data_IF_003268004196
#
_entry.id   IF_003268004196
#
_cell.length_a   1.000
_cell.length_b   1.000
_cell.length_c   1.000
_cell.angle_alpha   90.00
_cell.angle_beta   90.00
_cell.angle_gamma   90.00
#
_symmetry.space_group_name_H-M   'P 1'
#
loop_
_entity.id
_entity.type
_entity.pdbx_description
1 polymer ?
#
# COMPACT_ATOMS: atom_id res chain seq x y z
N UNK A 1 3.24 4.80 -29.98
CA UNK A 1 2.45 4.95 -28.85
C UNK A 1 2.94 4.05 -27.50
N UNK A 2 3.07 4.77 -26.31
CA UNK A 2 3.36 4.13 -25.13
C UNK A 2 2.04 2.97 -24.96
N UNK A 3 1.83 1.64 -24.96
CA UNK A 3 0.84 0.98 -24.58
C UNK A 3 0.22 1.12 -23.50
N UNK A 4 -0.71 1.46 -22.66
CA UNK A 4 -1.05 1.72 -21.64
C UNK A 4 -0.41 1.06 -20.66
N UNK A 5 -0.05 1.07 -19.25
CA UNK A 5 -0.25 0.38 -17.98
C UNK A 5 -1.26 -0.33 -17.18
N UNK A 6 -0.44 -1.74 -17.33
CA UNK A 6 -1.38 -2.64 -16.97
C UNK A 6 -1.47 -3.01 -15.69
N UNK A 7 -2.42 -2.90 -15.59
CA UNK A 7 -2.81 -3.32 -13.72
C UNK A 7 -3.60 -4.91 -13.31
N UNK A 8 -3.19 -5.64 -12.23
CA UNK A 8 -3.63 -7.19 -12.62
C UNK A 8 -4.74 -6.83 -11.18
N UNK A 9 -5.40 -6.99 -11.70
CA UNK A 9 -7.31 -7.15 -10.99
C UNK A 9 -7.72 -8.83 -11.15
N UNK A 10 -7.88 -8.87 -9.59
CA UNK A 10 -8.13 -10.20 -9.80
C UNK A 10 -8.27 -11.27 -10.51
N UNK A 11 -7.39 -11.33 -10.84
CA UNK A 11 -6.99 -12.33 -11.90
C UNK A 11 -6.44 -12.36 -13.44
N UNK A 12 -6.85 -11.02 -13.66
CA UNK A 12 -6.90 -10.70 -14.90
C UNK A 12 -5.86 -9.33 -14.86
N UNK A 13 -5.29 -9.01 -16.47
CA UNK A 13 -4.85 -8.14 -16.47
C UNK A 13 -5.44 -6.71 -17.41
N UNK A 14 -5.55 -5.75 -16.92
CA UNK A 14 -6.34 -4.38 -17.47
C UNK A 14 -5.71 -3.56 -17.65
N UNK A 15 -6.08 -2.73 -18.36
CA UNK A 15 -5.54 -1.37 -18.92
C UNK A 15 -5.94 -0.45 -17.53
N UNK A 16 -5.05 0.05 -16.68
CA UNK A 16 -5.15 1.21 -15.87
C UNK A 16 -6.10 2.07 -15.67
N UNK A 17 -6.98 2.87 -16.73
CA UNK A 17 -8.22 3.31 -16.57
C UNK A 17 -9.02 2.41 -16.42
N UNK A 18 -9.65 0.97 -16.90
CA UNK A 18 -10.44 0.03 -16.30
C UNK A 18 -10.32 -0.87 -15.30
N UNK A 19 -9.04 -0.36 -14.52
CA UNK A 19 -9.06 -1.02 -12.89
C UNK A 19 -9.98 -0.21 -11.87
N UNK A 20 -10.67 -0.90 -11.89
CA UNK A 20 -12.04 -0.67 -10.70
C UNK A 20 -12.30 -1.21 -9.83
N UNK A 21 -12.86 -0.99 -8.41
CA UNK A 21 -13.46 -1.73 -7.58
C UNK A 21 -14.73 -0.88 -7.25
N UNK A 22 -15.57 -2.15 -6.62
CA UNK A 22 -16.86 -1.54 -5.71
C UNK A 22 -16.90 -0.78 -5.25
N UNK A 23 -17.84 0.71 -5.51
CA UNK A 23 -18.02 1.74 -4.23
C UNK A 23 -18.39 1.23 -2.81
N UNK A 24 -18.78 0.12 -2.99
CA UNK A 24 -19.08 -0.84 -1.67
C UNK A 24 -17.99 -1.64 -0.96
N UNK A 25 -16.79 -1.32 -1.52
CA UNK A 25 -15.17 -2.24 -0.94
C UNK A 25 -15.24 -1.67 0.30
N UNK A 26 -15.14 -2.82 1.36
CA UNK A 26 -14.88 -2.13 2.42
C UNK A 26 -13.10 -1.26 2.90
N UNK A 27 -12.58 -1.70 1.46
CA UNK A 27 -10.95 -1.30 2.07
C UNK A 27 -11.21 0.45 1.29
N UNK A 28 -12.50 0.56 0.79
CA UNK A 28 -12.10 2.22 0.33
C UNK A 28 -13.28 2.63 1.60
N UNK A 29 -14.49 1.92 2.01
CA UNK A 29 -14.93 2.49 2.76
C UNK A 29 -14.90 3.25 4.26
N UNK A 30 -14.02 1.92 4.86
CA UNK A 30 -13.69 1.47 6.29
C UNK A 30 -11.83 1.47 6.49
N UNK A 31 -11.57 1.49 5.10
CA UNK A 31 -9.84 1.23 5.27
C UNK A 31 -9.69 -0.57 5.63
N UNK A 32 -10.64 -1.50 5.06
CA UNK A 32 -10.55 -2.43 5.92
C UNK A 32 -9.84 -3.31 4.79
N UNK A 33 -8.39 -3.16 4.61
CA UNK A 33 -7.21 -3.87 3.88
C UNK A 33 -5.89 -3.82 3.86
N UNK A 34 -5.15 -3.92 3.31
CA UNK A 34 -3.42 -3.91 3.74
C UNK A 34 -3.12 -3.59 2.09
N UNK A 35 -1.63 -2.78 2.29
CA UNK A 35 -1.03 -2.95 1.32
C UNK A 35 0.72 -3.44 1.64
N UNK A 36 1.28 -3.19 0.12
CA UNK A 36 2.80 -3.50 0.47
C UNK A 36 3.11 -2.19 -0.80
N UNK A 37 4.69 -1.79 -0.17
CA UNK A 37 5.40 -0.85 -1.25
C UNK A 37 7.04 -1.27 -1.49
N UNK A 38 6.72 -1.76 -2.87
CA UNK A 38 8.47 -2.92 -2.84
C UNK A 38 9.22 -1.56 -4.39
N UNK A 39 10.36 -2.13 -4.12
CA UNK A 39 11.11 -1.22 -5.05
C UNK A 39 11.91 -2.35 -6.37
N UNK A 40 12.01 -2.24 -7.45
CA UNK A 40 12.31 -2.75 -8.39
C UNK A 40 13.81 -2.08 -9.17
N UNK A 41 15.06 -2.50 -9.25
CA UNK A 41 16.50 -2.25 -9.55
C UNK A 41 16.51 -3.06 -10.49
N UNK A 42 17.15 -2.61 -11.33
CA UNK A 42 17.93 -3.28 -12.87
C UNK A 42 17.07 -4.91 -12.89
N UNK A 43 15.56 -5.17 -13.00
CA UNK A 43 14.83 -5.77 -13.44
C UNK A 43 14.76 -7.07 -11.88
N UNK A 44 15.01 -6.77 -10.93
CA UNK A 44 15.11 -7.01 -9.75
C UNK A 44 14.05 -6.62 -8.83
N UNK A 45 13.21 -7.48 -8.28
CA UNK A 45 12.52 -7.25 -7.22
C UNK A 45 13.17 -6.97 -6.05
N UNK A 46 13.48 -5.90 -4.96
CA UNK A 46 14.11 -6.43 -3.92
C UNK A 46 13.64 -6.82 -2.53
N UNK A 47 14.21 -7.52 -2.08
CA UNK A 47 13.21 -8.24 -0.85
C UNK A 47 11.76 -8.49 -0.94
N UNK A 48 11.63 -9.66 -2.05
CA UNK A 48 10.30 -9.72 -2.32
C UNK A 48 9.88 -10.80 -1.52
N UNK A 49 10.78 -11.51 -0.44
CA UNK A 49 10.09 -12.82 0.10
C UNK A 49 9.31 -12.07 1.50
N UNK A 50 10.38 -10.98 1.81
CA UNK A 50 10.48 -9.97 3.45
C UNK A 50 8.97 -9.35 2.86
N UNK A 51 8.74 -8.62 1.82
CA UNK A 51 7.41 -7.87 1.55
C UNK A 51 6.23 -8.94 1.60
N UNK A 52 6.42 -9.77 1.15
CA UNK A 52 5.37 -10.82 0.83
C UNK A 52 5.34 -11.37 2.38
N UNK A 53 6.07 -11.75 3.08
CA UNK A 53 5.95 -12.40 4.41
C UNK A 53 5.16 -11.12 5.63
N UNK A 54 5.80 -9.99 5.06
CA UNK A 54 5.35 -8.88 6.11
C UNK A 54 3.45 -8.77 5.17
N UNK A 55 2.95 -8.73 4.53
CA UNK A 55 1.54 -8.89 3.52
C UNK A 55 0.89 -9.70 3.88
N UNK A 56 1.48 -11.03 4.21
CA UNK A 56 0.68 -12.02 4.57
C UNK A 56 0.73 -11.60 6.23
N UNK A 57 1.52 -11.46 6.93
CA UNK A 57 1.56 -10.88 8.58
C UNK A 57 0.58 -10.01 8.57
N UNK A 58 0.31 -8.91 8.06
CA UNK A 58 -0.93 -8.04 8.22
C UNK A 58 -1.94 -8.36 7.82
N UNK A 59 -2.07 -9.21 6.96
CA UNK A 59 -3.38 -9.84 6.29
C UNK A 59 -4.06 -11.02 7.66
N UNK A 60 -3.22 -11.54 8.44
CA UNK A 60 -3.44 -12.46 9.48
C UNK A 60 -4.03 -11.00 10.37
N UNK A 61 -3.65 -10.02 11.14
CA UNK A 61 -3.32 -9.23 11.88
C UNK A 61 -5.08 -8.50 11.91
N UNK A 62 -5.48 -8.60 10.36
CA UNK A 62 -6.81 -7.92 10.67
C UNK A 62 -7.98 -8.93 9.94
N UNK A 63 -7.41 -10.45 10.39
CA UNK A 63 -8.17 -11.60 9.97
C UNK A 63 -8.96 -11.58 8.29
N UNK A 64 -7.93 -11.08 7.39
CA UNK A 64 -8.40 -11.27 6.30
C UNK A 64 -7.90 -12.44 5.79
N UNK A 65 -8.44 -13.16 5.10
CA UNK A 65 -8.27 -14.39 4.37
C UNK A 65 -7.38 -14.61 3.21
N UNK A 66 -6.36 -14.45 2.85
CA UNK A 66 -5.93 -14.22 1.48
C UNK A 66 -6.52 -15.09 0.57
N UNK A 67 -7.04 -15.37 -0.47
CA UNK A 67 -7.23 -15.89 -1.98
C UNK A 67 -6.09 -16.90 -2.77
N UNK A 68 -5.23 -15.91 -2.18
CA UNK A 68 -3.83 -16.55 -2.90
C UNK A 68 -2.38 -17.16 -1.65
N UNK A 69 -1.79 -17.65 -2.40
CA UNK A 69 -0.88 -18.42 -2.43
C UNK A 69 0.28 -17.59 -1.95
N UNK A 70 1.80 -17.60 -1.58
CA UNK A 70 2.51 -16.63 -1.46
C UNK A 70 3.48 -16.99 -3.01
N UNK A 71 3.57 -18.53 -3.37
CA UNK A 71 3.97 -18.71 -4.76
C UNK A 71 2.95 -17.80 -5.75
N UNK A 72 1.62 -17.76 -5.50
CA UNK A 72 0.51 -17.04 -6.25
C UNK A 72 1.00 -15.65 -7.06
N UNK A 73 1.33 -14.95 -5.56
CA UNK A 73 1.53 -13.66 -5.30
C UNK A 73 2.87 -13.11 -5.81
N UNK A 74 3.91 -14.01 -5.19
CA UNK A 74 5.20 -13.83 -6.17
C UNK A 74 5.16 -13.64 -7.70
N UNK A 75 4.85 -14.38 -8.58
CA UNK A 75 4.00 -14.55 -9.75
C UNK A 75 3.10 -13.56 -10.02
N UNK A 76 2.35 -13.12 -9.46
CA UNK A 76 2.04 -12.25 -10.12
C UNK A 76 2.82 -10.80 -9.67
N UNK A 77 3.64 -10.11 -9.14
CA UNK A 77 4.11 -9.31 -9.04
C UNK A 77 4.92 -9.40 -10.00
N UNK A 78 6.21 -10.10 -10.56
CA UNK A 78 6.84 -11.04 -11.16
C UNK A 78 6.39 -10.56 -12.53
N UNK A 79 5.13 -10.94 -12.57
CA UNK A 79 4.24 -10.82 -13.84
C UNK A 79 4.26 -9.46 -14.56
N UNK A 80 3.31 -8.57 -13.47
CA UNK A 80 3.17 -7.61 -12.96
C UNK A 80 4.44 -6.69 -13.34
N UNK A 81 5.34 -6.73 -13.00
CA UNK A 81 6.63 -6.35 -14.11
C UNK A 81 7.07 -6.44 -15.30
N UNK A 82 7.30 -7.98 -15.79
CA UNK A 82 7.48 -8.10 -17.41
C UNK A 82 6.32 -7.67 -18.53
N UNK A 83 5.01 -7.36 -17.82
CA UNK A 83 3.91 -6.82 -18.96
C UNK A 83 4.06 -5.59 -19.04
N UNK A 84 4.35 -4.85 -18.12
CA UNK A 84 4.94 -3.34 -18.00
C UNK A 84 6.42 -2.77 -18.24
N UNK A 85 7.23 -4.01 -18.72
CA UNK A 85 8.73 -3.57 -18.87
C UNK A 85 9.59 -2.90 -17.94
N UNK A 86 9.20 -3.30 -16.53
CA UNK A 86 9.81 -1.97 -15.74
C UNK A 86 11.15 -2.85 -14.98
N UNK A 87 12.03 -2.54 -15.41
CA UNK A 87 13.21 -2.63 -15.01
C UNK A 87 13.87 -1.85 -13.82
N UNK A 88 13.06 -0.55 -13.51
CA UNK A 88 13.35 -0.02 -12.48
C UNK A 88 12.57 0.99 -11.77
N UNK A 89 12.00 1.00 -10.73
CA UNK A 89 10.58 1.53 -10.38
C UNK A 89 10.43 0.63 -9.00
N UNK A 90 8.61 0.94 -8.91
CA UNK A 90 7.71 0.53 -7.54
C UNK A 90 6.69 -0.10 -8.22
N UNK A 91 5.89 -0.96 -6.64
CA UNK A 91 5.23 -1.57 -6.97
C UNK A 91 4.14 -1.22 -5.96
N UNK A 92 3.04 -1.58 -5.96
CA UNK A 92 1.93 -1.48 -5.15
C UNK A 92 0.85 -2.54 -5.29
N UNK A 93 1.23 -3.61 -4.16
CA UNK A 93 0.47 -4.65 -3.87
C UNK A 93 -0.74 -4.09 -3.18
N UNK A 94 -2.33 -4.46 -3.25
CA UNK A 94 -2.77 -3.94 -2.41
C UNK A 94 -3.95 -4.95 -2.06
N UNK A 95 -4.63 -5.85 -1.12
CA UNK A 95 -5.46 -6.79 -0.88
C UNK A 95 -6.73 -5.77 -0.17
N UNK A 96 -7.49 -5.67 -0.24
CA UNK A 96 -9.22 -5.12 0.37
C UNK A 96 -9.84 -6.37 0.88
N UNK A 97 -10.70 -5.82 1.72
CA UNK A 97 -12.14 -6.75 2.31
C UNK A 97 -12.99 -7.49 1.00
N UNK A 98 -13.00 -6.62 0.15
CA UNK A 98 -14.06 -6.46 -1.12
C UNK A 98 -15.58 -6.15 -0.46
N UNK A 99 -16.54 -6.11 -1.42
CA UNK A 99 -17.74 -5.34 -1.31
C UNK A 99 -18.78 -6.28 -0.12
N UNK A 100 -19.17 -6.10 0.58
CA UNK A 100 -19.74 -6.32 1.83
C UNK A 100 -20.52 -5.06 2.28
N UNK A 101 -21.80 -5.02 1.60
CA UNK A 101 -22.63 -3.88 2.17
C UNK A 101 -21.93 -2.48 3.04
N UNK A 102 -23.48 -2.21 3.94
CA UNK A 102 -22.71 -0.94 4.98
C UNK A 102 -22.55 -1.41 6.08
N UNK A 103 -22.44 -2.63 6.86
CA UNK A 103 -22.25 -2.87 7.60
C UNK A 103 -20.40 -2.94 7.99
N UNK A 104 -20.00 -3.00 9.14
CA UNK A 104 -18.69 -2.96 9.57
C UNK A 104 -18.57 -4.35 10.04
N UNK A 105 -18.96 -5.28 10.53
CA UNK A 105 -18.84 -6.48 10.75
C UNK A 105 -18.73 -7.58 9.10
N UNK A 106 -17.40 -8.02 8.78
CA UNK A 106 -17.34 -8.62 7.65
C UNK A 106 -17.81 -9.77 8.06
N UNK A 107 -19.33 -10.33 6.96
CA UNK A 107 -19.50 -11.53 6.68
C UNK A 107 -19.21 -12.65 6.27
N UNK A 108 -18.71 -13.53 6.49
CA UNK A 108 -17.43 -14.46 6.02
C UNK A 108 -18.19 -15.29 4.89
N UNK A 109 -19.36 -15.04 4.51
CA UNK A 109 -20.06 -15.61 3.50
C UNK A 109 -20.71 -14.40 2.23
N UNK A 110 -20.16 -13.09 2.51
CA UNK A 110 -20.68 -12.10 1.23
C UNK A 110 -20.00 -12.07 0.30
N UNK A 111 -18.47 -12.18 0.49
CA UNK A 111 -17.66 -11.91 -1.04
C UNK A 111 -16.09 -12.01 -0.91
N UNK A 112 -15.10 -12.51 -1.90
CA UNK A 112 -13.93 -13.11 -1.41
C UNK A 112 -13.41 -11.27 -1.34
N UNK A 113 -11.98 -11.46 -1.12
CA UNK A 113 -10.86 -10.18 -0.75
C UNK A 113 -10.36 -9.71 -2.16
N UNK A 114 -10.08 -8.48 -2.64
CA UNK A 114 -9.97 -7.93 -3.60
C UNK A 114 -8.59 -7.93 -4.12
N UNK A 115 -7.80 -8.34 -4.84
CA UNK A 115 -6.65 -8.28 -5.01
C UNK A 115 -5.96 -7.34 -6.67
N UNK A 116 -5.48 -6.00 -6.08
CA UNK A 116 -4.68 -5.58 -7.15
C UNK A 116 -3.08 -4.99 -7.01
N UNK A 117 -2.24 -5.13 -8.18
CA UNK A 117 -0.98 -5.04 -8.50
C UNK A 117 -0.65 -4.05 -9.18
N UNK A 118 -0.26 -2.75 -9.10
CA UNK A 118 0.20 -1.67 -9.86
C UNK A 118 1.98 -1.78 -9.98
N UNK A 119 2.11 -1.81 -11.33
CA UNK A 119 3.61 -1.65 -11.19
C UNK A 119 4.28 -0.06 -12.71
N UNK A 120 4.81 0.49 -11.88
CA UNK A 120 4.84 1.55 -12.41
C UNK A 120 6.35 2.22 -12.08
N UNK A 121 6.06 3.72 -11.83
CA UNK A 121 7.34 4.78 -11.62
C UNK A 121 6.84 5.36 -10.24
N UNK A 122 7.31 5.55 -9.34
CA UNK A 122 7.50 6.85 -8.31
C UNK A 122 8.97 7.48 -8.29
N UNK A 123 8.55 8.43 -8.26
CA UNK A 123 9.41 9.90 -7.49
C UNK A 123 8.40 10.29 -6.37
N UNK A 124 9.50 10.11 -4.91
CA UNK A 124 9.14 10.93 -3.99
C UNK A 124 9.32 12.06 -3.45
N UNK A 125 10.86 12.15 -4.20
CA UNK A 125 11.86 13.44 -3.57
C UNK A 125 12.33 13.85 -4.88
N UNK A 126 12.60 15.11 -5.05
CA UNK A 126 13.83 15.80 -6.41
C UNK A 126 15.34 15.11 -5.77
N UNK A 127 15.53 14.53 -6.70
CA UNK A 127 17.19 13.83 -6.65
C UNK A 127 18.22 14.52 -5.98
N UNK A 128 17.74 16.05 -5.61
CA UNK A 128 18.87 16.66 -5.08
C UNK A 128 18.85 16.95 -3.36
N UNK A 129 17.45 16.06 -3.42
CA UNK A 129 17.09 16.14 -2.23
C UNK A 129 17.81 15.03 -1.34
N UNK A 130 18.13 13.78 -2.09
CA UNK A 130 18.87 13.28 -1.41
C UNK A 130 20.31 13.03 -0.85
N UNK A 131 20.86 14.07 -1.77
CA UNK A 131 22.57 14.95 -1.82
C UNK A 131 22.18 15.89 -0.14
N UNK A 132 21.06 16.98 -0.20
CA UNK A 132 21.44 17.95 0.34
C UNK A 132 20.78 17.69 1.96
N UNK A 133 19.68 16.44 1.73
CA UNK A 133 18.99 16.21 2.87
C UNK A 133 17.52 16.80 2.88
N UNK A 134 16.73 16.41 3.51
CA UNK A 134 15.24 16.74 3.70
C UNK A 134 15.02 17.87 4.78
N UNK A 135 13.82 18.86 5.13
CA UNK A 135 13.27 19.46 6.00
C UNK A 135 12.78 18.69 6.72
N UNK A 136 12.57 18.53 8.34
CA UNK A 136 11.44 17.75 8.80
C UNK A 136 11.03 18.54 9.98
N UNK A 137 9.77 18.64 10.62
CA UNK A 137 9.41 19.04 11.81
C UNK A 137 8.71 18.49 12.31
N UNK A 138 8.94 18.20 13.70
CA UNK A 138 8.08 17.35 14.23
C UNK A 138 6.60 17.59 14.25
N UNK A 139 6.12 16.60 14.21
CA UNK A 139 4.67 16.94 13.89
C UNK A 139 3.57 16.98 15.29
N UNK A 140 2.43 17.78 15.56
CA UNK A 140 1.59 17.63 16.55
C UNK A 140 1.39 16.28 16.86
N UNK A 141 0.76 15.86 15.66
CA UNK A 141 -0.12 14.41 15.69
C UNK A 141 1.04 13.22 16.00
N UNK A 142 0.33 12.49 16.84
CA UNK A 142 0.83 11.67 17.66
C UNK A 142 0.53 10.39 16.53
N UNK A 143 1.65 9.16 16.57
CA UNK A 143 1.77 8.06 15.69
C UNK A 143 1.02 6.78 16.30
N UNK A 144 -0.32 6.52 15.91
CA UNK A 144 -0.93 6.10 16.52
C UNK A 144 -0.45 4.73 17.50
N UNK A 145 -1.39 4.28 18.79
CA UNK A 145 -0.73 3.39 19.82
C UNK A 145 -1.42 2.05 18.76
N UNK A 146 -0.25 1.31 19.17
CA UNK A 146 -0.52 -0.58 18.93
C UNK A 146 -1.75 -0.99 19.29
N UNK A 147 -2.57 -0.45 20.27
CA UNK A 147 -4.11 -0.84 21.01
C UNK A 147 -4.86 0.11 20.12
N UNK A 148 -5.19 1.12 19.28
CA UNK A 148 -6.05 1.63 18.79
C UNK A 148 -6.31 0.95 17.18
N UNK A 149 -4.92 1.66 16.54
CA UNK A 149 -4.53 0.89 15.10
C UNK A 149 -2.88 0.91 14.84
N UNK A 150 -2.84 -0.40 15.02
CA UNK A 150 -1.02 -0.91 15.32
C UNK A 150 -0.73 -0.41 14.14
N UNK A 151 0.29 0.50 13.95
CA UNK A 151 1.47 0.69 13.43
C UNK A 151 2.64 -0.01 12.21
N UNK A 152 2.30 -1.66 13.02
CA UNK A 152 2.79 -2.11 12.46
C UNK A 152 2.16 -3.13 11.17
N UNK A 153 1.04 -3.04 11.33
CA UNK A 153 0.10 -3.41 10.63
C UNK A 153 -0.03 -2.18 8.92
N UNK A 154 0.51 -2.52 7.92
CA UNK A 154 0.57 -2.16 6.63
C UNK A 154 -1.09 -1.67 6.00
N UNK A 155 -1.93 -1.57 7.06
CA UNK A 155 -3.41 -1.33 6.37
C UNK A 155 -3.38 0.08 5.55
N UNK A 156 -4.70 0.20 5.09
CA UNK A 156 -5.18 1.31 3.91
C UNK A 156 -5.48 2.34 5.26
N UNK A 157 -5.53 2.27 6.52
CA UNK A 157 -5.67 3.29 8.10
C UNK A 157 -4.56 4.11 7.47
N UNK A 158 -4.01 5.14 6.33
CA UNK A 158 -3.03 5.69 6.68
C UNK A 158 -3.31 7.39 6.90
N UNK A 159 -4.67 8.15 7.13
CA UNK A 159 -5.31 9.35 7.72
C UNK A 159 -4.02 9.81 8.62
N UNK A 160 -3.68 8.77 9.54
CA UNK A 160 -2.13 9.78 10.37
C UNK A 160 -1.59 10.00 10.35
N UNK A 161 -0.87 9.16 8.89
CA UNK A 161 0.34 9.90 7.99
C UNK A 161 0.10 10.75 7.10
N UNK A 162 -0.99 10.50 6.59
CA UNK A 162 -1.33 11.65 6.00
C UNK A 162 -1.75 13.40 6.59
N UNK A 163 -2.07 13.66 7.28
CA UNK A 163 -2.26 14.69 8.28
C UNK A 163 -1.25 15.09 9.11
N UNK A 164 -0.20 14.08 9.14
CA UNK A 164 1.24 14.41 9.30
C UNK A 164 1.91 14.92 8.21
N UNK A 165 1.94 14.49 7.58
CA UNK A 165 2.45 14.96 6.42
C UNK A 165 1.82 16.28 5.48
N UNK A 166 0.52 16.35 5.96
CA UNK A 166 0.01 17.92 5.03
C UNK A 166 0.31 18.77 6.18
N UNK A 167 0.84 18.63 7.86
CA UNK A 167 0.96 19.38 8.61
C UNK A 167 2.40 19.93 8.35
N UNK A 168 3.26 19.08 8.02
CA UNK A 168 4.41 19.21 7.58
C UNK A 168 4.82 20.50 5.95
N UNK A 169 4.21 19.76 5.06
CA UNK A 169 4.03 20.87 3.93
C UNK A 169 3.50 22.64 4.15
N UNK A 170 2.26 22.14 5.19
CA UNK A 170 1.95 23.68 5.61
C UNK A 170 3.01 24.72 6.11
N UNK A 171 4.00 24.17 6.87
CA UNK A 171 4.75 24.58 7.55
C UNK A 171 6.46 24.55 6.53
N UNK A 172 6.01 24.15 5.63
CA UNK A 172 7.61 24.35 4.59
C UNK A 172 8.53 23.45 4.67
N UNK A 173 7.87 22.23 5.71
CA UNK A 173 8.95 21.04 5.18
C UNK A 173 8.77 20.21 4.84
N UNK A 174 9.21 19.11 4.02
CA UNK A 174 9.68 18.11 3.19
C UNK A 174 8.71 16.89 3.93
N UNK A 175 9.08 16.27 5.25
CA UNK A 175 8.75 15.71 5.71
C UNK A 175 8.42 15.75 7.01
N UNK A 176 7.10 15.10 7.88
CA UNK A 176 6.70 14.97 9.38
C UNK A 176 7.49 14.08 10.01
N UNK A 177 8.38 14.21 11.35
CA UNK A 177 9.19 13.27 12.15
C UNK A 177 7.73 13.21 13.15
N UNK A 178 6.93 12.15 13.58
CA UNK A 178 6.32 11.58 14.46
C UNK A 178 6.29 11.32 15.96
N UNK A 179 5.73 11.48 16.71
CA UNK A 179 5.92 10.99 18.42
C UNK A 179 4.87 9.81 18.46
N UNK A 180 5.22 9.02 19.44
CA UNK A 180 4.47 8.05 19.85
C UNK A 180 3.62 8.95 21.22
N UNK A 181 2.58 8.13 21.94
CA UNK A 181 2.08 9.07 23.12
C UNK A 181 3.02 9.43 24.15
N UNK A 182 4.09 8.76 24.38
CA UNK A 182 5.10 8.97 25.64
C UNK A 182 5.87 10.15 25.26
N UNK A 183 5.79 10.67 23.97
CA UNK A 183 6.45 11.68 23.46
C UNK A 183 8.19 11.37 22.91
N UNK A 184 8.46 9.59 22.48
CA UNK A 184 9.66 9.29 22.09
C UNK A 184 9.22 9.35 19.99
N UNK A 185 10.14 9.04 19.52
CA UNK A 185 10.41 9.18 18.21
C UNK A 185 10.50 7.63 17.71
#
# INVERSE_FOLDING_TARGET
>A
MMSEQLVYLDGEFVPMSEAKIPVLDHGLLYGDGIFEGIRVYHGRVFKLTEHLKRFFSAAKSIHLKLSYSFEELEEIILESCRKNHLSDGYIRLVCTRGADGLGLYPKPSSHPPRLFCIAGQVALYPEQAYIDGLKVITSSLRRNKATIVDPQIKSLNYLNNILASIEAHRYGADEALMLNEEGIV
#
